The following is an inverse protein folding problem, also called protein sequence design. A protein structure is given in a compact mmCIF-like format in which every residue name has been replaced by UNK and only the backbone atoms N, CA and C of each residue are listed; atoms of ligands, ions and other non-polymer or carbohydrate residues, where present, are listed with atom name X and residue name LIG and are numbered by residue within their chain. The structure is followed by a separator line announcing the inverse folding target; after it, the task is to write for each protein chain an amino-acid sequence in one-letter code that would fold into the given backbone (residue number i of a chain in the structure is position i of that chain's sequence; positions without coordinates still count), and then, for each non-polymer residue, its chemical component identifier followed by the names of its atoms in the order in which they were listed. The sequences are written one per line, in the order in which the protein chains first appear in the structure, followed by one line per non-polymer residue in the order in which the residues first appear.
data_IF_107933234472
#
_entry.id   IF_107933234472
#
_cell.length_a   1.000
_cell.length_b   1.000
_cell.length_c   1.000
_cell.angle_alpha   90.00
_cell.angle_beta   90.00
_cell.angle_gamma   90.00
#
_symmetry.space_group_name_H-M   'P 1'
#
loop_
_entity.id
_entity.type
_entity.pdbx_description
1 polymer ?
#
# COMPACT_ATOMS: atom_id res chain seq x y z
N UNK A 1 31.28 0.92 -8.85
CA UNK A 1 30.73 1.33 -7.67
C UNK A 1 31.03 0.62 -6.30
N UNK A 2 31.58 1.46 -5.09
CA UNK A 2 32.50 0.66 -3.87
C UNK A 2 31.35 0.65 -3.28
N UNK A 3 31.01 -0.49 -2.29
CA UNK A 3 30.28 -0.96 -0.96
C UNK A 3 30.62 0.09 0.18
N UNK A 4 31.83 0.52 -0.17
CA UNK A 4 31.82 1.76 1.09
C UNK A 4 31.21 3.06 1.05
N UNK A 5 31.00 3.41 -0.65
CA UNK A 5 30.14 4.69 -0.78
C UNK A 5 28.75 4.29 -0.72
N UNK A 6 28.52 3.04 -0.79
CA UNK A 6 26.73 2.67 -0.22
C UNK A 6 26.55 3.22 0.82
N UNK A 7 27.05 2.22 1.65
CA UNK A 7 27.42 2.37 3.04
C UNK A 7 27.16 3.47 3.66
N UNK A 8 28.23 4.90 3.07
CA UNK A 8 27.98 6.01 3.61
C UNK A 8 27.04 7.23 2.95
N UNK A 9 26.59 6.52 2.13
CA UNK A 9 25.29 7.17 1.15
C UNK A 9 23.84 7.26 1.71
N UNK A 10 23.85 5.69 2.38
CA UNK A 10 22.37 5.96 3.29
C UNK A 10 21.88 6.02 4.43
N UNK A 11 20.87 6.76 4.23
CA UNK A 11 20.02 6.59 6.18
C UNK A 11 19.69 5.11 6.32
N UNK A 12 20.32 4.27 7.16
CA UNK A 12 19.90 2.86 7.70
C UNK A 12 18.22 2.95 8.20
N UNK A 13 17.73 4.27 9.18
CA UNK A 13 16.87 3.98 9.87
C UNK A 13 15.60 4.80 8.38
N UNK A 14 15.92 5.15 7.79
CA UNK A 14 15.10 6.30 6.77
C UNK A 14 14.89 4.78 6.03
N UNK A 15 15.76 3.93 5.51
CA UNK A 15 15.29 3.07 4.66
C UNK A 15 14.32 1.75 5.52
N UNK A 16 14.94 1.58 7.01
CA UNK A 16 13.83 0.92 7.20
C UNK A 16 12.37 1.41 7.70
N UNK A 17 12.25 2.99 7.86
CA UNK A 17 11.03 3.15 8.17
C UNK A 17 10.39 3.27 6.48
N UNK A 18 10.58 3.20 5.59
CA UNK A 18 10.30 3.49 4.43
C UNK A 18 9.85 1.93 4.11
N UNK A 19 10.73 0.83 4.08
CA UNK A 19 10.01 -0.50 4.45
C UNK A 19 8.66 -1.33 5.32
N UNK A 20 9.12 -0.35 6.07
CA UNK A 20 7.90 -0.71 7.44
C UNK A 20 6.85 0.00 6.71
N UNK A 21 6.65 1.21 6.23
CA UNK A 21 5.90 1.71 5.71
C UNK A 21 4.98 1.10 4.52
N UNK A 22 5.95 0.94 3.86
CA UNK A 22 5.46 -0.38 2.48
C UNK A 22 4.90 -1.50 2.99
N UNK A 23 5.31 -1.94 3.58
CA UNK A 23 4.84 -3.37 4.33
C UNK A 23 3.56 -3.17 4.60
N UNK A 24 3.55 -2.58 5.64
CA UNK A 24 2.00 -2.17 6.46
C UNK A 24 1.15 -1.53 5.81
N UNK A 25 1.44 -0.79 4.30
CA UNK A 25 0.44 -0.14 3.68
C UNK A 25 -0.12 -1.14 2.69
N UNK A 26 0.77 -2.04 2.45
CA UNK A 26 0.16 -3.34 1.38
C UNK A 26 -0.31 -4.69 2.67
N UNK A 27 -0.20 -4.60 4.01
CA UNK A 27 -0.71 -5.42 4.53
C UNK A 27 -2.21 -4.57 4.66
N UNK A 28 -2.78 -3.55 5.57
CA UNK A 28 -4.03 -2.93 5.24
C UNK A 28 -4.63 -3.28 3.70
N UNK A 29 -4.01 -3.39 2.72
CA UNK A 29 -4.43 -3.47 1.33
C UNK A 29 -4.77 -4.74 1.34
N UNK A 30 -4.36 -5.66 1.83
CA UNK A 30 -4.97 -6.69 1.71
C UNK A 30 -5.65 -7.82 2.68
N UNK A 31 -5.88 -6.71 4.07
CA UNK A 31 -6.55 -7.14 5.00
C UNK A 31 -8.07 -7.90 4.50
N UNK A 32 -8.21 -7.37 3.62
CA UNK A 32 -10.19 -7.17 3.15
C UNK A 32 -10.09 -8.63 2.32
N UNK A 33 -9.31 -9.45 2.20
CA UNK A 33 -8.91 -10.62 1.32
C UNK A 33 -9.56 -11.84 2.68
N UNK A 34 -8.56 -12.21 3.72
CA UNK A 34 -9.24 -12.59 4.88
C UNK A 34 -10.29 -12.19 5.71
N UNK A 35 -10.66 -11.45 5.87
CA UNK A 35 -11.72 -10.56 6.32
C UNK A 35 -13.37 -11.21 5.59
N UNK A 36 -13.12 -10.78 4.33
CA UNK A 36 -14.21 -11.31 3.25
C UNK A 36 -14.77 -12.39 3.53
N UNK A 37 -14.28 -13.50 3.97
CA UNK A 37 -14.84 -14.88 4.50
C UNK A 37 -16.07 -14.68 5.32
N UNK A 38 -15.21 -13.80 6.89
CA UNK A 38 -16.34 -13.53 7.64
C UNK A 38 -17.28 -12.75 7.31
N UNK A 39 -17.37 -11.64 6.87
CA UNK A 39 -18.62 -10.54 6.20
C UNK A 39 -19.06 -11.33 5.75
N UNK A 40 -18.99 -12.19 4.87
CA UNK A 40 -19.70 -13.13 3.64
C UNK A 40 -20.74 -14.01 4.59
N UNK A 41 -20.05 -14.45 5.48
CA UNK A 41 -20.83 -15.62 6.46
C UNK A 41 -21.85 -14.69 7.25
N UNK A 42 -21.70 -13.59 8.38
CA UNK A 42 -22.39 -12.88 8.71
C UNK A 42 -23.93 -12.32 7.94
N UNK A 43 -23.23 -11.75 6.41
CA UNK A 43 -24.18 -11.00 5.66
C UNK A 43 -25.19 -11.81 4.69
N UNK A 44 -24.59 -13.69 4.47
CA UNK A 44 -25.14 -14.10 3.32
C UNK A 44 -24.84 -14.13 2.16
N UNK A 45 -24.01 -13.42 2.04
CA UNK A 45 -23.52 -12.47 0.99
C UNK A 45 -23.28 -13.38 -0.78
N UNK A 46 -23.38 -13.37 -1.24
CA UNK A 46 -23.44 -14.03 -2.93
C UNK A 46 -21.83 -14.27 -3.03
N UNK A 47 -21.27 -15.35 -3.80
CA UNK A 47 -19.83 -14.88 -3.91
C UNK A 47 -19.44 -14.18 -5.07
N UNK A 48 -20.43 -13.66 -5.81
CA UNK A 48 -20.25 -12.26 -6.57
C UNK A 48 -20.45 -10.93 -5.50
N UNK A 49 -20.62 -11.20 -5.01
CA UNK A 49 -20.98 -9.84 -3.80
C UNK A 49 -19.26 -9.26 -3.21
N UNK A 50 -18.87 -10.68 -2.36
CA UNK A 50 -17.80 -10.71 -1.94
C UNK A 50 -16.66 -10.78 -2.72
N UNK A 51 -16.58 -11.09 -3.76
CA UNK A 51 -15.76 -10.90 -4.65
C UNK A 51 -15.44 -9.27 -5.11
N UNK A 52 -17.02 -8.63 -4.95
CA UNK A 52 -16.38 -7.35 -5.10
C UNK A 52 -16.21 -6.25 -4.18
N UNK A 53 -16.53 -6.82 -2.65
CA UNK A 53 -15.74 -6.15 -1.49
C UNK A 53 -14.62 -6.26 -1.50
N UNK A 54 -13.85 -7.40 -2.25
CA UNK A 54 -12.39 -7.40 -1.96
C UNK A 54 -11.95 -6.81 -3.12
N UNK A 55 -12.17 -6.91 -4.23
CA UNK A 55 -12.02 -6.24 -5.51
C UNK A 55 -12.00 -4.54 -5.44
N UNK A 56 -12.92 -3.58 -4.62
CA UNK A 56 -13.20 -2.53 -4.95
C UNK A 56 -11.93 -1.53 -4.14
N UNK A 57 -11.36 -2.08 -2.76
CA UNK A 57 -9.73 -1.45 -2.49
C UNK A 57 -8.87 -1.96 -3.31
N UNK A 58 -9.04 -2.93 -4.18
CA UNK A 58 -7.68 -3.13 -4.91
C UNK A 58 -7.80 -2.25 -6.07
N UNK A 59 -8.71 -2.22 -6.54
CA UNK A 59 -9.28 -1.32 -8.18
C UNK A 59 -8.99 -0.07 -7.15
N UNK A 60 -9.85 0.57 -6.95
CA UNK A 60 -9.20 1.57 -6.04
C UNK A 60 -7.76 2.24 -5.72
N UNK A 61 -7.11 1.26 -5.24
CA UNK A 61 -5.49 1.08 -4.69
C UNK A 61 -4.89 1.42 -6.17
N UNK A 62 -5.04 0.33 -6.68
CA UNK A 62 -4.54 0.40 -8.34
C UNK A 62 -4.71 2.13 -9.28
N UNK A 63 -6.17 2.61 -8.94
CA UNK A 63 -6.02 3.95 -9.85
C UNK A 63 -5.70 5.04 -8.78
N UNK A 64 -5.43 4.92 -7.72
CA UNK A 64 -4.74 5.92 -7.26
C UNK A 64 -3.37 6.20 -6.92
N UNK A 65 -3.10 4.70 -7.25
CA UNK A 65 -1.24 4.41 -7.69
C UNK A 65 -0.81 5.48 -9.02
N UNK A 66 -1.62 6.06 -10.11
CA UNK A 66 -1.73 6.39 -10.99
C UNK A 66 -1.68 8.16 -10.53
N UNK A 67 -2.42 8.29 -9.72
CA UNK A 67 -2.72 9.85 -9.43
C UNK A 67 -1.30 10.36 -8.27
N UNK A 68 -1.06 9.04 -7.25
CA UNK A 68 -0.18 9.55 -6.56
C UNK A 68 1.58 9.09 -6.94
N UNK A 69 1.90 8.49 -8.25
CA UNK A 69 2.76 8.51 -9.09
C UNK A 69 2.92 10.41 -9.83
N UNK A 70 2.11 10.95 -9.98
CA UNK A 70 2.17 12.09 -10.22
C UNK A 70 2.40 13.52 -9.55
N UNK A 71 1.59 13.11 -8.32
CA UNK A 71 1.75 13.89 -7.23
C UNK A 71 3.54 13.71 -6.84
N UNK A 72 3.59 12.63 -6.72
CA UNK A 72 5.49 12.62 -6.44
C UNK A 72 6.25 13.50 -7.39
N UNK A 73 6.28 13.98 -8.71
CA UNK A 73 6.65 14.78 -9.32
C UNK A 73 6.33 16.30 -8.69
N UNK A 74 5.31 16.47 -8.10
CA UNK A 74 4.97 17.91 -7.72
C UNK A 74 4.93 18.06 -6.32
N UNK A 75 5.31 16.90 -5.18
CA UNK A 75 4.90 17.55 -4.13
C UNK A 75 6.10 16.73 -3.41
N UNK A 76 7.31 16.10 -3.88
CA UNK A 76 8.00 15.34 -3.58
C UNK A 76 7.42 14.20 -2.81
N UNK A 77 8.78 12.76 -2.58
CA UNK A 77 8.11 11.88 -2.56
C UNK A 77 8.13 11.41 -0.99
N UNK A 78 8.51 12.13 -0.30
CA UNK A 78 8.55 11.82 1.42
C UNK A 78 6.72 12.83 1.79
N UNK A 79 6.22 13.89 1.13
CA UNK A 79 4.98 14.36 1.66
C UNK A 79 3.56 13.58 0.91
N UNK A 80 4.36 12.89 -0.55
CA UNK A 80 3.38 11.98 -1.31
C UNK A 80 3.12 10.61 -0.30
N UNK A 81 4.17 10.14 0.17
CA UNK A 81 4.25 8.91 0.98
C UNK A 81 3.21 9.05 2.22
N UNK A 82 3.72 10.33 3.12
CA UNK A 82 2.75 10.63 4.40
C UNK A 82 1.13 11.14 4.14
N UNK A 83 0.69 11.21 2.75
CA UNK A 83 -0.89 11.49 2.55
C UNK A 83 -1.31 10.14 1.38
N UNK A 84 -0.46 9.24 1.25
CA UNK A 84 -0.65 7.98 0.24
C UNK A 84 -1.05 6.93 1.67
N UNK A 85 -0.40 6.63 2.76
CA UNK A 85 -1.56 5.86 3.45
C UNK A 85 -3.05 6.20 3.92
#
# INVERSE_FOLDING_TARGET
MSLRAFKQAGHWPTLVAAFLYFDLSFCVWSLLGPLGNFIAEDFRLDATWKGILVATPLLGGSIFRVVMGGLTDHLGPRRTGLVGI
#
